data_IF_214670749360
#
_entry.id   IF_214670749360
#
_cell.length_a   1.000
_cell.length_b   1.000
_cell.length_c   1.000
_cell.angle_alpha   90.00
_cell.angle_beta   90.00
_cell.angle_gamma   90.00
#
_symmetry.space_group_name_H-M   'P 1'
#
loop_
_entity.id
_entity.type
_entity.pdbx_description
1 polymer ?
#
# COMPACT_ATOMS: atom_id res chain seq x y z
N UNK A 1 26.97 14.55 -6.92
CA UNK A 1 26.11 13.91 -5.80
C UNK A 1 24.92 13.27 -6.90
N UNK A 2 24.67 11.76 -7.45
CA UNK A 2 23.81 11.35 -7.80
C UNK A 2 22.12 11.28 -6.92
N UNK A 3 21.16 11.45 -8.12
CA UNK A 3 19.71 11.46 -7.04
C UNK A 3 19.51 9.74 -7.06
N UNK A 4 20.19 9.05 -7.13
CA UNK A 4 19.92 7.83 -6.67
C UNK A 4 20.57 7.79 -5.68
N UNK A 5 21.52 7.99 -5.11
CA UNK A 5 21.82 7.97 -4.11
C UNK A 5 20.91 8.53 -2.84
N UNK A 6 20.29 9.67 -2.87
CA UNK A 6 19.61 10.99 -2.71
C UNK A 6 18.63 9.87 -1.83
N UNK A 7 17.47 8.97 -3.24
CA UNK A 7 16.73 8.47 -3.12
C UNK A 7 16.89 7.19 -2.33
N UNK A 8 17.66 6.12 -2.32
CA UNK A 8 18.14 4.83 -1.37
C UNK A 8 18.66 5.56 0.23
N UNK A 9 19.27 6.68 0.30
CA UNK A 9 19.73 7.37 1.75
C UNK A 9 18.16 7.87 2.01
N UNK A 10 17.19 8.14 1.50
CA UNK A 10 15.50 8.67 1.55
C UNK A 10 14.97 7.59 2.31
N UNK A 11 14.91 6.46 1.56
CA UNK A 11 14.27 5.26 1.68
C UNK A 11 14.79 4.69 2.93
N UNK A 12 16.03 4.28 3.59
CA UNK A 12 16.81 3.71 4.37
C UNK A 12 16.70 4.50 5.67
N UNK A 13 16.80 5.96 5.81
CA UNK A 13 16.56 7.24 6.79
C UNK A 13 15.08 6.37 7.43
N UNK A 14 13.86 6.35 6.27
CA UNK A 14 12.56 5.78 6.32
C UNK A 14 12.31 4.39 7.32
N UNK A 15 12.88 3.34 6.63
CA UNK A 15 13.11 1.95 7.27
C UNK A 15 13.25 2.28 8.40
N UNK A 16 14.99 2.98 9.13
CA UNK A 16 15.14 2.95 10.76
C UNK A 16 14.08 3.95 11.46
N UNK A 17 13.30 4.76 11.07
CA UNK A 17 12.38 5.25 11.95
C UNK A 17 10.72 4.43 12.06
N UNK A 18 10.73 3.10 11.55
CA UNK A 18 9.84 2.36 11.50
C UNK A 18 10.24 1.07 11.45
N UNK A 19 10.75 0.50 12.15
CA UNK A 19 11.14 -1.43 12.10
C UNK A 19 10.15 -2.35 12.13
N UNK A 20 9.10 -1.53 12.11
CA UNK A 20 7.97 -2.39 12.22
C UNK A 20 7.33 -2.57 10.32
N UNK A 21 8.04 -1.67 9.77
CA UNK A 21 7.43 -1.60 8.51
C UNK A 21 8.23 -2.76 7.77
N UNK A 22 8.74 -3.61 8.22
CA UNK A 22 9.48 -5.23 7.50
C UNK A 22 10.74 -5.19 6.82
N UNK A 23 10.78 -6.31 6.68
CA UNK A 23 12.25 -6.78 6.13
C UNK A 23 11.94 -7.06 4.69
N UNK A 24 13.18 -7.19 3.93
CA UNK A 24 13.36 -7.16 2.36
C UNK A 24 12.87 -8.40 2.23
N UNK A 25 12.46 -8.81 1.01
CA UNK A 25 11.89 -10.04 0.23
C UNK A 25 13.31 -10.88 0.08
N UNK A 26 14.49 -10.22 0.27
CA UNK A 26 15.71 -11.25 0.26
C UNK A 26 16.16 -11.80 1.43
N UNK A 27 16.03 -11.19 2.66
CA UNK A 27 15.97 -11.36 4.02
C UNK A 27 15.42 -12.00 4.40
N UNK A 28 13.85 -12.38 4.35
CA UNK A 28 13.07 -13.46 4.21
C UNK A 28 13.51 -14.55 3.52
N UNK A 29 14.23 -15.20 4.07
CA UNK A 29 14.77 -16.69 4.23
C UNK A 29 13.98 -17.14 3.10
N UNK A 30 14.12 -17.75 2.18
CA UNK A 30 14.26 -19.26 1.47
C UNK A 30 15.35 -19.63 3.01
N UNK A 31 14.76 -20.50 3.43
CA UNK A 31 15.59 -21.25 4.52
C UNK A 31 15.70 -22.52 3.51
N UNK A 32 17.39 -22.44 3.30
CA UNK A 32 18.47 -23.21 2.42
C UNK A 32 18.14 -24.53 3.44
N UNK A 33 17.68 -24.72 5.01
CA UNK A 33 17.74 -25.48 5.40
C UNK A 33 17.07 -26.77 5.94
N UNK A 34 15.38 -26.71 5.08
CA UNK A 34 14.86 -28.20 5.47
C UNK A 34 14.54 -28.15 3.75
N UNK A 35 15.31 -29.65 3.39
CA UNK A 35 14.67 -30.44 2.08
C UNK A 35 13.23 -30.99 2.88
N UNK A 36 12.45 -30.04 3.82
CA UNK A 36 11.27 -30.97 3.67
C UNK A 36 10.13 -30.06 3.01
N UNK A 37 9.29 -29.87 1.82
CA UNK A 37 8.48 -29.77 0.73
C UNK A 37 7.38 -28.71 1.55
N UNK A 38 7.57 -27.85 1.66
CA UNK A 38 6.82 -26.68 2.43
C UNK A 38 6.14 -26.43 1.42
N UNK A 39 4.88 -26.82 0.80
CA UNK A 39 4.40 -26.77 -0.24
C UNK A 39 3.15 -25.74 0.13
N UNK A 40 3.41 -24.50 1.21
CA UNK A 40 2.61 -23.31 1.37
C UNK A 40 2.73 -22.48 0.45
N UNK A 41 1.46 -21.98 0.07
CA UNK A 41 0.93 -20.95 -1.39
C UNK A 41 1.87 -19.44 -0.61
N UNK A 42 3.53 -19.33 -1.50
CA UNK A 42 3.83 -18.01 -0.79
C UNK A 42 2.91 -16.60 -1.04
N UNK A 43 3.08 -15.83 -0.28
CA UNK A 43 2.49 -14.88 -0.08
C UNK A 43 2.40 -14.32 -1.50
N UNK A 44 1.48 -13.15 -1.90
CA UNK A 44 1.63 -12.36 -3.41
C UNK A 44 3.01 -11.81 -3.41
N UNK A 45 3.41 -11.19 -2.49
CA UNK A 45 4.62 -10.77 -2.34
C UNK A 45 6.06 -10.79 -2.73
N UNK A 46 5.95 -12.14 -2.15
CA UNK A 46 7.13 -13.28 -2.31
C UNK A 46 6.79 -13.71 -3.59
N UNK A 47 5.89 -13.85 -4.26
CA UNK A 47 5.55 -14.47 -5.92
C UNK A 47 6.38 -13.45 -6.85
N UNK A 48 5.47 -11.96 -6.68
CA UNK A 48 5.90 -10.81 -7.14
C UNK A 48 7.38 -10.41 -7.14
N UNK A 49 8.29 -10.44 -6.37
CA UNK A 49 9.21 -9.96 -5.76
C UNK A 49 11.06 -10.78 -6.45
N UNK A 50 11.25 -10.10 -6.72
CA UNK A 50 12.77 -10.68 -7.16
C UNK A 50 13.90 -10.34 -6.03
N UNK A 51 13.28 -10.09 -4.70
CA UNK A 51 13.89 -9.69 -3.66
C UNK A 51 13.89 -7.99 -3.04
N UNK A 52 13.76 -7.41 -3.70
CA UNK A 52 13.50 -6.44 -3.81
C UNK A 52 12.67 -5.19 -2.55
N UNK A 53 11.06 -6.34 -2.71
CA UNK A 53 10.65 -5.42 -1.97
C UNK A 53 10.15 -6.16 -0.26
N UNK A 54 9.52 -5.09 0.09
CA UNK A 54 9.52 -5.18 1.53
C UNK A 54 8.14 -5.90 1.87
N UNK A 55 8.92 -6.99 3.26
CA UNK A 55 7.41 -7.68 3.45
C UNK A 55 6.86 -6.92 4.92
N UNK A 56 5.98 -5.78 5.19
CA UNK A 56 5.30 -5.87 6.26
C UNK A 56 5.57 -6.82 7.57
N UNK A 57 5.64 -6.61 8.73
CA UNK A 57 5.23 -6.80 10.10
C UNK A 57 3.72 -7.64 10.44
N UNK A 58 3.40 -8.46 10.87
CA UNK A 58 2.09 -8.70 11.02
C UNK A 58 1.03 -7.97 11.41
N UNK A 59 1.92 -7.88 12.51
CA UNK A 59 1.21 -5.96 13.75
C UNK A 59 1.18 -4.98 12.92
N UNK A 60 1.99 -4.46 11.83
CA UNK A 60 1.78 -3.73 10.96
C UNK A 60 0.50 -4.03 9.83
N UNK A 61 0.77 -4.85 9.00
CA UNK A 61 -0.60 -5.54 8.39
C UNK A 61 -1.86 -5.59 9.02
N UNK A 62 -2.53 -5.88 10.57
CA UNK A 62 -3.28 -5.89 11.03
C UNK A 62 -3.51 -4.45 11.39
N UNK A 63 -2.93 -3.55 11.63
CA UNK A 63 -3.21 -2.34 12.00
C UNK A 63 -3.50 -1.28 10.64
N UNK A 64 -3.18 -1.92 9.28
CA UNK A 64 -3.29 -1.44 7.77
C UNK A 64 -5.02 -1.58 7.69
N UNK A 65 -4.90 -3.08 8.23
CA UNK A 65 -6.19 -3.71 7.76
C UNK A 65 -7.08 -2.66 8.95
N UNK A 66 -7.29 -2.68 9.76
CA UNK A 66 -8.04 -1.65 10.91
C UNK A 66 -8.02 -0.10 10.02
N UNK A 67 -7.25 0.51 9.90
CA UNK A 67 -7.05 1.97 9.39
C UNK A 67 -8.24 1.60 7.89
N UNK A 68 -8.14 0.36 7.24
CA UNK A 68 -9.17 0.43 6.04
C UNK A 68 -10.29 0.25 5.96
N UNK A 69 -10.66 -0.73 7.45
CA UNK A 69 -12.00 -1.06 7.91
C UNK A 69 -12.90 0.60 8.19
N UNK A 70 -12.02 1.25 9.09
CA UNK A 70 -12.20 2.62 9.63
C UNK A 70 -12.77 3.55 8.48
N UNK A 71 -11.67 4.00 7.32
CA UNK A 71 -11.89 4.42 6.26
C UNK A 71 -12.81 4.19 5.72
N UNK A 72 -12.98 2.82 4.92
CA UNK A 72 -14.37 2.35 4.24
C UNK A 72 -15.82 2.89 5.27
N UNK A 73 -15.55 2.65 6.88
CA UNK A 73 -16.71 3.40 7.54
C UNK A 73 -17.02 4.41 7.44
N UNK A 74 -15.77 5.80 7.38
CA UNK A 74 -16.37 6.69 7.54
C UNK A 74 -17.02 7.16 6.28
N UNK A 75 -16.51 6.54 4.74
CA UNK A 75 -16.15 7.30 3.67
C UNK A 75 -17.97 6.64 2.85
N UNK A 76 -18.40 5.86 3.66
CA UNK A 76 -19.31 4.83 3.33
C UNK A 76 -18.86 3.98 1.31
N UNK A 77 -17.56 4.17 1.33
CA UNK A 77 -17.33 3.45 -0.21
C UNK A 77 -17.59 4.85 -0.93
N UNK A 78 -17.61 6.10 -0.50
CA UNK A 78 -17.88 7.48 -1.47
C UNK A 78 -16.36 8.01 -1.63
N UNK A 79 -16.25 8.63 -2.74
CA UNK A 79 -14.61 9.16 -2.35
C UNK A 79 -15.10 10.44 -1.70
N UNK A 80 -14.41 11.22 -0.78
CA UNK A 80 -14.51 12.24 0.16
C UNK A 80 -14.43 13.47 -0.40
N UNK A 81 -14.92 14.43 -0.20
CA UNK A 81 -15.12 15.82 -0.59
C UNK A 81 -15.01 16.84 0.30
N UNK A 82 -13.99 18.44 -0.20
CA UNK A 82 -13.92 18.80 0.78
C UNK A 82 -12.51 19.56 0.96
N UNK A 83 -12.24 20.98 1.08
CA UNK A 83 -10.86 21.42 1.73
C UNK A 83 -10.30 20.22 3.14
N UNK A 84 -9.24 19.93 2.63
CA UNK A 84 -8.42 19.07 4.14
C UNK A 84 -8.92 17.97 4.32
N UNK A 85 -9.74 17.37 3.21
CA UNK A 85 -10.41 15.63 3.42
C UNK A 85 -9.37 15.08 4.22
N UNK A 86 -7.77 14.58 3.49
CA UNK A 86 -6.97 13.77 4.15
C UNK A 86 -6.40 14.32 5.43
N UNK A 87 -6.22 15.11 6.18
CA UNK A 87 -5.93 15.82 7.23
C UNK A 87 -6.83 15.42 8.30
N UNK A 88 -8.45 15.60 7.56
CA UNK A 88 -9.97 15.48 8.35
C UNK A 88 -10.10 13.83 8.65
N UNK A 89 -9.83 13.27 7.75
CA UNK A 89 -9.84 11.84 7.67
C UNK A 89 -9.29 11.32 8.56
N UNK A 90 -7.77 11.84 8.41
CA UNK A 90 -6.61 11.43 9.24
C UNK A 90 -6.59 11.48 11.06
N UNK A 91 -7.46 12.41 11.18
CA UNK A 91 -7.61 12.99 12.66
C UNK A 91 -8.55 11.19 13.19
N UNK A 92 -9.83 11.26 12.38
CA UNK A 92 -11.08 10.69 12.60
C UNK A 92 -10.32 9.10 12.50
N UNK A 93 -9.30 8.92 12.12
CA UNK A 93 -9.15 7.49 11.91
C UNK A 93 -8.57 7.30 13.33
N UNK A 94 -6.93 7.90 13.61
CA UNK A 94 -6.63 7.96 15.05
C UNK A 94 -7.32 8.14 16.22
N UNK A 95 -8.20 8.74 16.56
CA UNK A 95 -8.88 8.84 17.20
C UNK A 95 -9.93 7.76 17.24
N UNK A 96 -9.98 6.27 16.94
CA UNK A 96 -10.33 5.67 17.07
C UNK A 96 -9.61 3.96 16.91
N UNK A 97 -8.17 4.52 16.76
CA UNK A 97 -6.85 3.77 17.04
C UNK A 97 -6.62 4.02 18.32
N UNK A 98 -5.99 3.06 19.07
CA UNK A 98 -4.96 3.05 20.17
C UNK A 98 -3.82 2.55 18.96
N UNK A 99 -3.23 3.62 18.74
CA UNK A 99 -1.58 4.10 17.98
C UNK A 99 -1.12 4.86 17.99
N UNK A 100 0.53 4.76 18.41
CA UNK A 100 1.35 5.99 18.46
C UNK A 100 1.50 7.64 17.33
N UNK A 101 1.34 8.48 18.10
CA UNK A 101 1.31 9.13 17.24
C UNK A 101 2.88 9.41 16.00
N UNK A 102 3.63 8.62 16.27
CA UNK A 102 4.79 8.43 15.11
C UNK A 102 3.72 8.34 13.79
N UNK A 103 3.33 7.14 13.81
CA UNK A 103 2.63 6.43 12.80
C UNK A 103 1.42 7.68 11.80
N UNK A 104 1.42 9.10 12.55
CA UNK A 104 0.39 9.77 12.06
C UNK A 104 0.78 10.03 10.34
N UNK A 105 1.90 10.39 9.83
CA UNK A 105 2.96 10.07 8.66
C UNK A 105 2.09 9.03 8.00
N UNK A 106 1.99 8.12 8.26
CA UNK A 106 2.06 6.41 8.05
C UNK A 106 0.29 6.60 7.31
N UNK A 107 -0.03 6.89 8.61
CA UNK A 107 -1.64 6.58 7.61
C UNK A 107 -2.02 8.16 7.40
N UNK A 108 -1.46 9.47 7.00
CA UNK A 108 -1.91 10.13 6.18
C UNK A 108 -1.71 9.59 4.58
N UNK A 109 -0.07 9.23 4.76
CA UNK A 109 -0.01 8.86 4.01
C UNK A 109 -1.14 7.76 3.21
N UNK A 110 -1.20 7.00 3.68
CA UNK A 110 -2.20 5.48 3.40
C UNK A 110 -3.47 6.17 3.05
N UNK A 111 -4.12 7.21 3.39
CA UNK A 111 -5.72 7.81 3.28
C UNK A 111 -5.14 8.85 1.65
N UNK A 112 -4.20 9.40 1.76
CA UNK A 112 -3.84 9.82 0.31
C UNK A 112 -4.20 9.15 -0.53
N UNK A 113 -3.33 7.73 -0.93
CA UNK A 113 -3.08 6.67 -1.17
C UNK A 113 -4.30 5.82 -1.41
N UNK A 114 -4.86 5.58 -0.63
CA UNK A 114 -6.59 5.50 -0.88
C UNK A 114 -7.70 5.99 -1.53
N UNK A 115 -7.62 7.53 -1.53
CA UNK A 115 -8.44 8.28 -2.21
C UNK A 115 -7.95 8.46 -3.32
N UNK A 116 -6.60 8.15 -3.91
CA UNK A 116 -6.29 8.13 -5.22
C UNK A 116 -6.17 6.71 -5.60
N UNK A 117 -6.47 6.13 -4.78
CA UNK A 117 -6.85 4.69 -5.81
C UNK A 117 -8.24 4.38 -6.09
N UNK A 118 -8.82 5.23 -5.21
CA UNK A 118 -10.48 5.29 -5.67
C UNK A 118 -11.00 6.12 -6.36
N UNK A 119 -10.73 7.24 -6.47
CA UNK A 119 -10.44 8.03 -8.06
C UNK A 119 -10.30 7.20 -9.11
N UNK A 120 -9.17 7.10 -9.40
CA UNK A 120 -8.57 6.19 -10.02
C UNK A 120 -9.34 4.83 -10.96
N UNK A 121 -9.97 4.56 -9.91
CA UNK A 121 -11.04 3.16 -9.60
C UNK A 121 -12.47 3.81 -10.31
N UNK A 122 -13.40 4.53 -10.13
CA UNK A 122 -13.78 5.51 -10.26
C UNK A 122 -14.12 5.84 -11.83
N UNK A 123 -12.91 6.64 -12.00
CA UNK A 123 -12.81 6.90 -13.84
C UNK A 123 -12.65 5.83 -14.24
N UNK A 124 -12.02 4.70 -14.38
CA UNK A 124 -12.36 3.52 -14.95
C UNK A 124 -13.18 2.88 -14.95
N UNK A 125 -14.18 2.73 -14.03
CA UNK A 125 -15.75 2.53 -14.59
C UNK A 125 -16.43 3.51 -15.48
N UNK A 126 -16.00 4.36 -15.18
CA UNK A 126 -16.84 5.48 -16.00
C UNK A 126 -16.38 5.99 -17.57
N UNK A 127 -15.15 5.62 -17.52
CA UNK A 127 -14.88 5.53 -19.06
C UNK A 127 -15.50 4.37 -20.15
N UNK A 128 -16.00 4.48 -20.80
CA UNK A 128 -16.84 3.70 -21.73
C UNK A 128 -15.66 3.19 -22.61
N UNK A 129 -15.54 1.56 -22.56
CA UNK A 129 -14.97 0.81 -23.17
C UNK A 129 -15.14 1.56 -25.06
N UNK A 130 -14.00 2.27 -25.34
CA UNK A 130 -13.66 2.83 -26.40
C UNK A 130 -13.34 1.39 -26.68
N UNK A 131 -14.99 1.05 -28.03
CA UNK A 131 -14.58 -0.16 -28.81
C UNK A 131 -13.92 0.21 -30.02
N UNK A 132 -12.90 0.25 -30.04
CA UNK A 132 -11.71 0.44 -31.15
C UNK A 132 -10.55 -0.71 -31.37
N UNK A 133 -11.40 -1.62 -31.69
CA UNK A 133 -11.19 -3.03 -32.65
C UNK A 133 -12.37 -3.40 -32.92
N UNK A 134 -13.01 -3.31 -34.19
CA UNK A 134 -13.24 -3.82 -35.23
C UNK A 134 -13.27 -2.42 -36.60
N UNK A 135 -12.57 -1.39 -36.60
CA UNK A 135 -12.88 -1.09 -37.97
C UNK A 135 -11.59 -0.48 -39.18
N UNK A 136 -10.90 -1.56 -39.90
CA UNK A 136 -9.78 -1.92 -40.24
C UNK A 136 -9.66 -3.43 -40.90
N UNK A 137 -10.71 -3.93 -41.43
CA UNK A 137 -10.57 -5.01 -42.46
C UNK A 137 -12.01 -4.95 -43.77
N UNK A 138 -12.00 -4.12 -44.40
CA UNK A 138 -12.88 -4.36 -45.58
C UNK A 138 -12.59 -3.55 -46.89
N UNK A 139 -11.15 -4.55 -47.76
CA UNK A 139 -11.27 -4.48 -48.62
C UNK A 139 -12.60 -4.21 -49.61
#
# INVERSE_FOLDING_TARGET
MDSSLKLISQKFYQINKFPELGSNTSTSTYDKSSHEHNYSMPSWINHLSYGGLIIPSDNFKTNIFRIERLFKKITKKQIPKGVGVVKNLTKKIISRMDIENKYNIVIQLYIKQGILIRMKHYNKQHTPRSNSAYKNYKN
#
